data_IF_738877424134
#
_entry.id   IF_738877424134
#
_cell.length_a   1.000
_cell.length_b   1.000
_cell.length_c   1.000
_cell.angle_alpha   90.00
_cell.angle_beta   90.00
_cell.angle_gamma   90.00
#
_symmetry.space_group_name_H-M   'P 1'
#
loop_
_entity.id
_entity.type
_entity.pdbx_description
1 polymer ?
#
# COMPACT_ATOMS: atom_id res chain seq x y z
N UNK A 1 -4.32 -12.31 -14.45
CA UNK A 1 -5.77 -13.17 -13.29
C UNK A 1 -5.23 -13.41 -12.24
N UNK A 2 -5.97 -12.74 -11.51
CA UNK A 2 -6.21 -12.88 -9.91
C UNK A 2 -6.84 -14.14 -9.41
N UNK A 3 -6.51 -14.65 -9.06
CA UNK A 3 -6.93 -16.24 -8.27
C UNK A 3 -7.72 -15.57 -6.55
N UNK A 4 -8.49 -15.30 -6.30
CA UNK A 4 -8.87 -15.07 -4.84
C UNK A 4 -9.41 -16.78 -4.48
N UNK A 5 -8.88 -17.24 -3.68
CA UNK A 5 -9.23 -18.47 -3.34
C UNK A 5 -10.26 -18.02 -1.93
N UNK A 6 -11.46 -17.79 -1.71
CA UNK A 6 -12.20 -17.72 -0.35
C UNK A 6 -13.42 -18.43 -0.14
N UNK A 7 -13.35 -19.27 0.24
CA UNK A 7 -14.81 -20.30 0.74
C UNK A 7 -15.55 -19.60 0.98
N UNK A 8 -16.30 -18.24 0.67
CA UNK A 8 -17.28 -17.28 0.95
C UNK A 8 -17.60 -16.55 0.32
N UNK A 9 -18.98 -15.35 0.54
CA UNK A 9 -19.31 -14.57 -0.42
C UNK A 9 -18.82 -13.17 0.44
N UNK A 10 -17.69 -12.61 -0.08
CA UNK A 10 -17.08 -11.62 0.78
C UNK A 10 -18.20 -10.09 0.65
N UNK A 11 -18.47 -9.82 2.43
CA UNK A 11 -19.39 -8.79 3.06
C UNK A 11 -19.23 -7.83 1.83
N UNK A 12 -20.72 -7.21 1.68
CA UNK A 12 -20.72 -6.10 0.87
C UNK A 12 -20.12 -5.19 1.24
N UNK A 13 -19.71 -4.70 2.37
CA UNK A 13 -18.87 -3.58 2.79
C UNK A 13 -17.27 -3.75 2.39
N UNK A 14 -17.21 -4.86 2.58
CA UNK A 14 -15.32 -4.90 2.03
C UNK A 14 -14.92 -4.76 0.91
N UNK A 15 -13.89 -4.47 0.91
CA UNK A 15 -13.20 -3.75 -0.53
C UNK A 15 -13.03 -4.99 -1.49
N UNK A 16 -12.94 -6.52 -1.08
CA UNK A 16 -13.12 -7.29 -2.36
C UNK A 16 -14.44 -7.48 -2.51
N UNK A 17 -15.48 -6.74 -1.94
CA UNK A 17 -17.25 -6.99 -2.44
C UNK A 17 -17.17 -5.60 -3.65
N UNK A 18 -16.45 -4.36 -3.28
CA UNK A 18 -16.71 -3.26 -4.37
C UNK A 18 -15.86 -3.98 -5.23
N UNK A 19 -14.24 -4.73 -5.82
CA UNK A 19 -13.95 -4.67 -6.89
C UNK A 19 -15.02 -5.86 -7.22
N UNK A 20 -15.60 -6.94 -6.80
CA UNK A 20 -16.56 -7.73 -7.41
C UNK A 20 -17.41 -7.34 -8.30
N UNK A 21 -17.95 -5.93 -8.36
CA UNK A 21 -18.99 -5.08 -8.74
C UNK A 21 -18.27 -4.38 -10.04
N UNK A 22 -17.02 -3.93 -10.04
CA UNK A 22 -16.49 -3.23 -10.88
C UNK A 22 -15.89 -3.89 -12.15
N UNK A 23 -15.65 -5.68 -11.81
CA UNK A 23 -15.51 -6.82 -12.38
C UNK A 23 -16.40 -8.00 -13.43
N UNK A 24 -16.98 -6.87 -14.40
CA UNK A 24 -17.87 -7.52 -14.95
C UNK A 24 -17.42 -8.83 -15.25
N UNK A 25 -18.20 -10.14 -14.95
CA UNK A 25 -18.16 -11.65 -14.85
C UNK A 25 -18.79 -11.71 -16.66
N UNK A 26 -17.86 -11.26 -17.56
CA UNK A 26 -18.43 -12.33 -18.51
C UNK A 26 -17.97 -13.62 -18.98
N UNK A 27 -18.44 -15.20 -17.82
CA UNK A 27 -18.21 -15.99 -17.59
C UNK A 27 -19.37 -16.56 -18.69
N UNK A 28 -18.49 -16.53 -19.68
CA UNK A 28 -19.36 -17.78 -21.10
C UNK A 28 -19.62 -19.11 -20.59
N UNK A 29 -20.70 -19.45 -20.17
CA UNK A 29 -20.59 -20.74 -19.85
C UNK A 29 -20.85 -22.26 -20.54
N UNK A 30 -20.16 -22.00 -21.55
CA UNK A 30 -20.87 -22.99 -22.51
C UNK A 30 -18.55 -23.57 -23.06
N UNK A 31 -18.38 -24.35 -21.90
CA UNK A 31 -16.64 -24.61 -22.03
C UNK A 31 -16.53 -25.78 -20.79
N UNK A 32 -17.27 -26.90 -20.52
CA UNK A 32 -17.32 -27.83 -19.65
C UNK A 32 -17.44 -29.19 -20.54
N UNK A 33 -16.89 -29.41 -21.63
CA UNK A 33 -17.27 -30.75 -22.07
C UNK A 33 -15.98 -31.05 -23.41
N UNK A 34 -14.71 -31.21 -23.01
CA UNK A 34 -14.36 -32.17 -23.76
C UNK A 34 -12.88 -32.43 -22.89
N UNK A 35 -13.06 -33.37 -22.25
CA UNK A 35 -11.80 -34.34 -22.01
C UNK A 35 -11.16 -34.84 -23.28
N UNK A 36 -9.81 -33.68 -23.90
CA UNK A 36 -8.66 -33.61 -24.64
C UNK A 36 -7.31 -33.86 -24.11
N UNK A 37 -7.04 -34.77 -23.93
CA UNK A 37 -5.42 -34.99 -23.57
C UNK A 37 -4.53 -33.96 -24.20
N UNK A 38 -4.27 -32.74 -23.02
CA UNK A 38 -3.16 -31.52 -23.46
C UNK A 38 -2.23 -32.20 -23.52
N UNK A 39 -1.37 -32.53 -24.83
CA UNK A 39 -0.01 -33.06 -24.79
C UNK A 39 0.86 -32.22 -23.70
N UNK A 40 2.07 -32.27 -23.03
CA UNK A 40 2.69 -31.99 -22.35
C UNK A 40 3.46 -30.56 -23.36
N UNK A 41 3.74 -29.84 -23.74
CA UNK A 41 4.34 -28.47 -24.31
C UNK A 41 5.73 -29.39 -23.70
N UNK A 42 6.70 -29.88 -24.86
CA UNK A 42 7.71 -29.93 -24.76
C UNK A 42 8.68 -28.52 -24.42
N UNK A 43 9.25 -28.24 -23.30
CA UNK A 43 10.08 -27.05 -23.03
C UNK A 43 11.38 -27.00 -24.26
N UNK A 44 11.10 -25.97 -24.78
CA UNK A 44 11.96 -26.00 -25.62
C UNK A 44 13.40 -25.87 -25.11
N UNK A 45 14.27 -26.48 -25.50
CA UNK A 45 15.98 -26.60 -24.86
C UNK A 45 16.24 -25.35 -25.68
N UNK A 46 16.49 -24.34 -25.37
CA UNK A 46 17.32 -23.15 -25.52
C UNK A 46 18.78 -23.45 -25.42
N UNK A 47 19.57 -24.11 -26.11
CA UNK A 47 20.89 -23.86 -26.31
C UNK A 47 21.63 -22.81 -25.91
N UNK A 48 21.37 -21.93 -25.07
CA UNK A 48 21.78 -20.76 -24.51
C UNK A 48 23.63 -21.25 -24.63
N UNK A 49 24.68 -20.26 -26.00
CA UNK A 49 25.62 -20.49 -26.15
C UNK A 49 26.47 -19.60 -24.35
N UNK A 50 26.99 -20.47 -23.51
CA UNK A 50 27.29 -19.86 -22.60
C UNK A 50 28.48 -19.03 -22.74
N UNK A 51 29.10 -19.24 -23.86
CA UNK A 51 29.64 -17.64 -24.32
C UNK A 51 29.01 -16.17 -24.37
N UNK A 52 27.68 -16.20 -24.41
CA UNK A 52 27.11 -15.37 -24.71
C UNK A 52 26.75 -14.68 -23.15
N UNK A 53 26.97 -15.22 -22.27
CA UNK A 53 26.93 -14.69 -20.67
C UNK A 53 27.99 -14.06 -20.17
N UNK A 54 28.26 -12.96 -20.62
CA UNK A 54 29.43 -12.30 -19.87
C UNK A 54 28.84 -11.84 -18.76
N UNK A 55 29.02 -12.08 -17.30
CA UNK A 55 28.77 -11.13 -16.32
C UNK A 55 28.77 -9.49 -16.84
N UNK A 56 27.38 -9.13 -16.91
CA UNK A 56 27.60 -7.88 -16.69
C UNK A 56 27.92 -7.37 -15.47
N UNK A 57 29.15 -6.58 -15.29
CA UNK A 57 29.55 -6.34 -13.75
C UNK A 57 28.60 -5.21 -13.65
N UNK A 58 27.84 -5.45 -12.44
CA UNK A 58 26.74 -5.60 -12.09
C UNK A 58 27.51 -4.20 -10.66
N UNK A 59 27.59 -3.06 -11.33
CA UNK A 59 28.11 -2.43 -10.27
C UNK A 59 27.19 -2.12 -9.25
N UNK A 60 27.65 -2.96 -7.89
CA UNK A 60 26.46 -2.94 -6.83
C UNK A 60 26.94 -1.63 -6.06
N UNK A 61 26.19 -0.32 -7.14
CA UNK A 61 26.16 0.60 -6.32
C UNK A 61 25.07 0.50 -5.07
N UNK A 62 25.09 0.10 -4.21
CA UNK A 62 25.13 -0.51 -2.84
C UNK A 62 24.18 1.00 -2.51
N UNK A 63 22.69 1.23 -3.03
CA UNK A 63 22.15 2.70 -2.37
C UNK A 63 22.46 2.46 -0.86
N UNK A 64 23.13 3.16 -0.59
CA UNK A 64 23.33 3.64 0.93
C UNK A 64 22.23 4.05 1.38
N UNK A 65 21.68 3.63 1.58
CA UNK A 65 19.91 4.08 2.91
C UNK A 65 20.20 4.80 3.57
N UNK A 66 20.60 6.20 3.98
CA UNK A 66 21.00 6.94 4.71
C UNK A 66 19.93 6.86 5.91
N UNK A 67 20.17 7.29 7.07
CA UNK A 67 20.00 7.34 8.60
C UNK A 67 18.47 7.42 8.81
N UNK A 68 18.18 8.90 7.89
CA UNK A 68 17.12 9.15 7.61
C UNK A 68 15.89 8.59 6.76
N UNK A 69 16.29 8.01 6.27
CA UNK A 69 15.73 7.21 4.80
C UNK A 69 14.54 6.12 5.63
N UNK A 70 15.99 5.21 6.90
CA UNK A 70 15.42 3.94 7.41
C UNK A 70 14.89 4.24 8.52
N UNK A 71 15.02 5.35 9.41
CA UNK A 71 14.20 6.27 10.09
C UNK A 71 12.33 6.71 9.67
N UNK A 72 12.37 6.63 8.05
CA UNK A 72 11.43 6.96 7.57
C UNK A 72 10.63 5.64 7.31
N UNK A 73 10.90 4.59 7.07
CA UNK A 73 10.47 3.47 6.70
C UNK A 73 10.46 2.62 8.21
N UNK A 74 11.17 2.98 9.02
CA UNK A 74 10.81 2.16 10.61
C UNK A 74 9.20 3.46 11.13
N UNK A 75 9.30 4.31 10.84
CA UNK A 75 7.97 5.27 11.27
C UNK A 75 6.64 4.56 10.30
N UNK A 76 7.00 4.59 9.59
CA UNK A 76 5.82 4.09 8.60
C UNK A 76 5.33 2.63 9.21
N UNK A 77 6.38 1.73 9.28
CA UNK A 77 6.09 0.22 9.85
C UNK A 77 5.07 0.83 11.45
N UNK A 78 5.87 0.93 12.45
CA UNK A 78 4.97 1.75 13.33
C UNK A 78 3.54 2.28 13.08
N UNK A 79 3.55 3.38 12.17
CA UNK A 79 2.18 4.06 12.48
C UNK A 79 1.41 2.75 11.15
N UNK A 80 1.86 1.94 10.85
CA UNK A 80 0.79 0.81 10.08
C UNK A 80 0.43 0.00 10.90
N UNK A 81 1.28 -0.43 12.18
CA UNK A 81 0.70 -1.02 13.33
C UNK A 81 0.17 -0.73 14.49
N UNK A 82 0.46 0.70 14.79
CA UNK A 82 -0.56 1.44 16.02
C UNK A 82 -2.11 2.09 15.21
N UNK A 83 -2.21 1.93 14.51
CA UNK A 83 -3.07 2.61 13.60
C UNK A 83 -4.18 1.13 13.33
N UNK A 84 -6.07 1.65 13.14
CA UNK A 84 -6.70 0.45 12.91
C UNK A 84 -6.85 0.76 11.68
N UNK A 85 -7.09 -0.65 10.78
CA UNK A 85 -7.75 -1.57 11.36
C UNK A 85 -6.86 -2.72 11.99
N UNK A 86 -5.51 -2.41 12.49
CA UNK A 86 -4.52 -3.45 13.57
C UNK A 86 -4.65 -2.36 14.54
N UNK A 87 -4.61 -3.59 15.76
CA UNK A 87 -4.77 -3.26 16.85
C UNK A 87 -3.49 -3.04 17.89
N UNK A 88 -3.06 -2.20 18.27
CA UNK A 88 -2.15 -1.67 18.85
C UNK A 88 -1.19 -3.21 19.60
N UNK A 89 -0.07 -3.10 19.03
CA UNK A 89 1.28 -4.16 20.03
C UNK A 89 1.76 -3.53 20.84
N UNK A 90 2.40 -4.51 21.69
CA UNK A 90 3.30 -3.98 23.08
C UNK A 90 4.83 -3.21 22.09
N UNK A 91 5.39 -2.11 22.73
CA UNK A 91 6.48 -1.81 22.09
C UNK A 91 7.87 -2.38 21.96
N UNK A 92 8.00 -3.17 22.19
CA UNK A 92 9.26 -4.81 22.78
C UNK A 92 8.69 -5.22 21.23
N UNK A 93 7.88 -5.68 21.13
CA UNK A 93 7.05 -6.67 20.23
C UNK A 93 7.03 -6.09 18.75
N UNK A 94 6.78 -4.53 18.66
CA UNK A 94 6.77 -3.81 16.98
C UNK A 94 8.49 -3.30 16.82
N UNK A 95 9.18 -3.64 17.94
CA UNK A 95 10.50 -3.17 17.54
C UNK A 95 11.36 -4.77 17.01
N UNK A 96 11.35 -5.63 17.78
CA UNK A 96 11.63 -6.87 16.79
C UNK A 96 10.43 -7.03 15.34
N UNK A 97 9.67 -6.67 15.21
CA UNK A 97 8.67 -7.30 13.97
C UNK A 97 9.13 -5.97 13.30
N UNK A 98 9.86 -5.11 13.46
CA UNK A 98 10.00 -3.80 12.49
C UNK A 98 11.47 -3.94 12.72
N UNK A 99 12.08 -4.17 12.88
CA UNK A 99 13.53 -4.35 12.84
C UNK A 99 14.35 -3.47 13.65
N UNK A 100 13.55 -2.29 14.40
CA UNK A 100 14.46 -1.03 14.85
C UNK A 100 14.87 -1.31 15.74
N UNK A 101 16.50 -0.47 15.60
CA UNK A 101 17.50 -0.59 16.62
C UNK A 101 16.91 -0.28 18.09
N UNK A 102 17.16 -0.55 19.32
CA UNK A 102 16.79 0.07 20.55
C UNK A 102 17.45 1.49 21.11
N UNK A 103 18.56 1.47 20.28
CA UNK A 103 18.87 3.30 20.20
C UNK A 103 17.86 4.26 19.46
N UNK A 104 16.86 3.49 18.43
CA UNK A 104 15.79 4.41 17.62
C UNK A 104 14.58 4.42 17.99
N UNK A 105 14.34 3.47 19.03
CA UNK A 105 12.88 3.08 19.34
C UNK A 105 11.81 3.88 19.94
N UNK A 106 12.64 4.38 21.18
CA UNK A 106 11.93 5.46 22.07
C UNK A 106 11.72 7.00 21.01
N UNK A 107 12.57 7.54 20.42
CA UNK A 107 12.15 8.58 19.13
C UNK A 107 11.23 8.61 17.92
N UNK A 108 11.41 7.35 17.46
CA UNK A 108 10.26 6.96 16.97
C UNK A 108 8.64 7.05 17.39
N UNK A 109 9.21 5.67 18.58
CA UNK A 109 7.75 5.74 19.52
C UNK A 109 7.37 6.81 19.96
N UNK A 110 7.92 7.85 20.22
CA UNK A 110 7.16 9.18 20.82
C UNK A 110 6.64 10.06 19.68
N UNK A 111 7.39 9.84 18.19
CA UNK A 111 6.66 10.62 17.17
C UNK A 111 6.16 10.25 16.70
N UNK A 112 6.20 8.48 16.28
CA UNK A 112 4.67 7.85 16.17
C UNK A 112 3.19 8.43 17.21
N UNK A 113 3.39 8.09 18.31
CA UNK A 113 2.49 8.97 19.51
C UNK A 113 2.08 10.27 19.11
N UNK A 114 2.65 10.97 19.18
CA UNK A 114 2.58 12.64 19.03
C UNK A 114 1.73 12.87 17.78
N UNK A 115 2.24 11.94 16.55
CA UNK A 115 1.38 11.99 15.26
C UNK A 115 -0.36 11.36 15.63
N UNK A 116 -0.07 10.28 16.15
CA UNK A 116 -1.29 9.64 16.57
C UNK A 116 -2.33 10.40 17.43
N UNK A 117 -1.51 11.43 18.59
CA UNK A 117 -2.49 11.94 19.22
C UNK A 117 -2.68 13.68 18.98
N UNK A 118 -2.31 13.93 17.65
CA UNK A 118 -2.44 15.65 17.21
C UNK A 118 -3.74 15.72 16.92
N UNK A 119 -4.55 16.46 17.26
CA UNK A 119 -5.59 16.93 17.48
C UNK A 119 -6.49 17.19 15.92
N UNK A 120 -6.01 17.55 15.25
CA UNK A 120 -6.48 17.99 13.70
C UNK A 120 -5.86 16.51 12.68
N UNK A 121 -5.20 15.59 13.22
CA UNK A 121 -4.95 14.34 12.86
C UNK A 121 -6.01 12.98 13.00
N UNK A 122 -6.86 13.65 14.30
CA UNK A 122 -7.99 12.55 14.95
C UNK A 122 -8.63 11.77 14.04
N UNK A 123 -9.54 12.67 12.71
CA UNK A 123 -10.10 12.58 11.43
C UNK A 123 -9.64 10.98 10.65
N UNK A 124 -8.16 11.38 10.89
CA UNK A 124 -7.47 10.13 10.18
C UNK A 124 -7.18 8.64 11.09
N UNK A 125 -7.19 8.63 12.12
CA UNK A 125 -6.48 7.70 13.16
C UNK A 125 -7.60 7.36 14.03
N UNK A 126 -8.51 8.18 14.44
CA UNK A 126 -9.70 7.70 15.23
C UNK A 126 -10.63 6.79 14.81
N UNK A 127 -11.59 5.49 15.33
CA UNK A 127 -12.34 5.13 14.08
C UNK A 127 -13.72 5.73 14.45
N UNK A 128 -13.97 6.08 15.53
CA UNK A 128 -15.01 6.83 15.94
C UNK A 128 -15.39 8.20 15.09
N UNK A 129 -14.09 8.80 13.79
CA UNK A 129 -14.19 9.81 13.10
C UNK A 129 -14.76 9.09 11.24
N UNK A 130 -14.72 8.17 11.06
CA UNK A 130 -14.62 7.49 9.44
C UNK A 130 -15.51 6.29 9.63
N UNK A 131 -16.02 5.96 8.38
CA UNK A 131 -16.53 4.68 8.13
C UNK A 131 -15.47 3.19 8.22
N UNK A 132 -14.42 3.49 7.42
CA UNK A 132 -13.48 2.55 6.97
C UNK A 132 -12.03 3.10 7.21
N UNK A 133 -10.99 2.29 7.12
CA UNK A 133 -9.57 2.68 7.06
C UNK A 133 -8.35 1.45 6.87
N UNK A 134 -8.01 1.31 6.01
CA UNK A 134 -6.54 0.50 5.55
C UNK A 134 -5.28 0.84 5.51
N UNK A 135 -4.40 0.61 5.80
CA UNK A 135 -3.17 0.36 6.01
C UNK A 135 -2.25 -0.54 5.09
N UNK A 136 -1.30 0.09 4.35
CA UNK A 136 -0.33 -0.81 3.31
C UNK A 136 -1.12 -1.66 1.80
N UNK A 137 -2.11 -0.08 1.63
CA UNK A 137 -3.87 -0.61 0.65
C UNK A 137 -2.78 -1.17 -0.44
N UNK A 138 -2.91 -2.04 -1.53
CA UNK A 138 -2.23 -2.82 -2.45
C UNK A 138 -3.06 -2.15 -3.38
N UNK A 139 -2.84 -1.64 -4.76
CA UNK A 139 -3.21 -1.48 -6.11
C UNK A 139 -2.90 -1.40 -7.14
N UNK A 140 -3.17 -1.76 -7.99
CA UNK A 140 -2.52 -2.21 -9.66
C UNK A 140 -2.62 -0.51 -10.37
N UNK A 141 -1.57 -0.15 -10.64
CA UNK A 141 -2.26 1.29 -11.64
C UNK A 141 -1.98 0.80 -12.80
N UNK A 142 -2.56 2.13 -13.71
CA UNK A 142 -2.64 1.93 -15.14
C UNK A 142 -1.62 1.32 -15.46
N UNK A 143 -0.47 1.03 -15.62
CA UNK A 143 0.50 0.38 -16.26
C UNK A 143 0.69 -1.28 -15.75
N UNK A 144 -0.25 -1.28 -15.33
CA UNK A 144 -0.04 -3.06 -14.27
C UNK A 144 1.12 -3.09 -13.26
N UNK A 145 1.27 -1.93 -12.79
CA UNK A 145 2.58 -2.33 -11.20
C UNK A 145 1.55 -2.18 -10.33
N UNK A 146 2.11 -3.38 -9.35
CA UNK A 146 1.87 -3.51 -7.67
C UNK A 146 2.39 -2.14 -7.20
N UNK A 147 1.49 -1.34 -6.95
CA UNK A 147 1.79 -0.54 -5.32
C UNK A 147 0.63 -0.60 -4.58
N UNK A 148 1.53 0.46 -3.70
CA UNK A 148 0.67 0.66 -2.24
C UNK A 148 0.24 1.83 -1.66
N UNK A 149 -0.86 2.03 -1.07
CA UNK A 149 -1.07 3.39 -0.35
C UNK A 149 -0.97 3.25 1.39
N UNK A 150 -0.16 4.25 1.67
CA UNK A 150 0.16 4.05 3.26
C UNK A 150 -0.95 3.97 4.34
N UNK A 151 -1.89 4.84 3.69
CA UNK A 151 -2.95 4.81 4.73
C UNK A 151 -4.14 5.54 3.94
N UNK A 152 -5.10 4.75 3.98
CA UNK A 152 -6.55 5.14 2.92
C UNK A 152 -7.75 5.14 4.17
N UNK A 153 -8.45 6.38 4.11
CA UNK A 153 -9.98 6.40 5.22
C UNK A 153 -10.43 6.66 4.32
N UNK A 154 -12.00 6.18 5.18
CA UNK A 154 -13.40 6.16 4.10
C UNK A 154 -14.58 7.00 5.04
N UNK A 155 -14.81 8.01 4.44
CA UNK A 155 -16.02 8.35 4.87
C UNK A 155 -17.42 8.58 4.29
N UNK A 156 -18.20 8.61 4.54
CA UNK A 156 -19.71 9.05 3.65
C UNK A 156 -19.55 9.61 2.34
N UNK A 157 -18.99 10.45 2.21
CA UNK A 157 -18.86 11.29 0.82
C UNK A 157 -17.43 11.38 0.14
N UNK A 158 -16.67 11.29 0.96
CA UNK A 158 -15.14 11.66 0.95
C UNK A 158 -14.21 10.54 1.08
N UNK A 159 -13.30 9.80 0.37
CA UNK A 159 -11.79 9.39 0.23
C UNK A 159 -10.72 9.88 0.29
N UNK A 160 -10.21 9.44 1.55
CA UNK A 160 -8.41 10.67 2.04
C UNK A 160 -7.50 9.15 1.69
N UNK A 161 -6.25 9.70 0.49
CA UNK A 161 -5.18 9.05 0.99
C UNK A 161 -4.72 9.44 1.36
N UNK A 162 -3.50 9.06 2.66
CA UNK A 162 -2.36 9.56 3.31
C UNK A 162 -1.63 9.01 2.61
N UNK A 163 -0.01 10.02 2.32
CA UNK A 163 1.08 9.27 2.26
C UNK A 163 2.19 9.91 3.11
N UNK A 164 2.67 8.80 3.85
CA UNK A 164 3.80 9.80 4.80
C UNK A 164 4.86 9.98 4.57
N UNK A 165 4.97 10.99 4.83
CA UNK A 165 6.58 11.61 4.60
C UNK A 165 7.53 11.71 5.38
N UNK A 166 8.86 11.50 5.59
CA UNK A 166 9.90 11.94 6.59
C UNK A 166 10.39 13.50 6.34
N UNK A 167 11.24 14.25 7.48
CA UNK A 167 11.26 15.63 7.38
C UNK A 167 10.43 16.80 7.31
N UNK A 168 11.05 17.78 7.48
CA UNK A 168 9.38 19.25 7.63
C UNK A 168 8.73 19.12 6.41
N UNK A 169 7.58 19.85 5.99
CA UNK A 169 6.81 20.04 5.11
C UNK A 169 7.53 21.36 3.94
N UNK A 170 7.82 20.05 3.17
CA UNK A 170 8.49 20.60 2.09
C UNK A 170 7.35 20.90 0.46
N UNK A 171 7.89 20.92 -0.71
CA UNK A 171 7.23 21.88 -1.60
C UNK A 171 6.18 19.88 -1.88
N UNK A 172 4.96 20.43 -2.47
CA UNK A 172 4.48 19.00 -3.07
C UNK A 172 4.48 18.63 -4.28
N UNK A 173 5.32 19.50 -5.05
CA UNK A 173 5.42 19.55 -6.38
C UNK A 173 6.23 17.66 -6.95
N UNK A 174 7.33 17.34 -6.34
CA UNK A 174 7.37 16.36 -6.49
C UNK A 174 6.74 14.98 -6.37
N UNK A 175 5.58 15.51 -5.59
CA UNK A 175 4.65 14.28 -5.44
C UNK A 175 3.56 14.51 -5.92
N UNK A 176 2.97 15.04 -6.90
CA UNK A 176 2.05 15.60 -7.27
C UNK A 176 1.82 14.20 -8.27
N UNK A 177 2.60 13.95 -8.99
CA UNK A 177 2.23 12.86 -9.92
C UNK A 177 1.69 11.57 -9.31
N UNK A 178 2.41 11.19 -8.40
CA UNK A 178 2.17 9.98 -7.40
C UNK A 178 0.50 10.69 -6.88
N UNK A 179 0.24 11.55 -6.16
CA UNK A 179 -1.36 12.00 -5.68
C UNK A 179 -2.10 11.97 -6.77
N UNK A 180 -1.90 12.29 -8.07
CA UNK A 180 -2.43 12.01 -9.06
C UNK A 180 -2.48 10.69 -9.61
N UNK A 181 -1.77 9.70 -9.42
CA UNK A 181 -2.16 8.44 -9.70
C UNK A 181 -3.07 7.98 -8.61
N UNK A 182 -2.57 7.80 -7.44
CA UNK A 182 -3.80 7.43 -6.43
C UNK A 182 -5.42 7.70 -6.41
N UNK A 183 -5.21 9.01 -6.95
CA UNK A 183 -6.81 9.61 -7.14
C UNK A 183 -7.03 9.23 -8.20
N UNK A 184 -6.77 8.73 -9.19
CA UNK A 184 -7.16 8.15 -10.81
C UNK A 184 -7.69 6.69 -9.90
N UNK A 185 -6.56 5.84 -9.69
CA UNK A 185 -6.86 4.96 -8.66
C UNK A 185 -8.26 4.77 -8.28
N UNK A 186 -8.47 5.34 -6.99
CA UNK A 186 -9.17 5.04 -5.83
C UNK A 186 -10.63 5.77 -6.37
N UNK A 187 -10.54 6.64 -7.65
CA UNK A 187 -11.84 7.42 -8.61
C UNK A 187 -12.69 6.23 -9.15
N UNK A 188 -11.68 5.23 -9.84
CA UNK A 188 -12.18 4.15 -10.30
C UNK A 188 -12.56 2.80 -9.38
N UNK A 189 -12.10 2.96 -8.06
CA UNK A 189 -12.94 2.06 -6.78
C UNK A 189 -13.90 2.72 -6.21
N UNK A 190 -14.02 4.08 -5.94
CA UNK A 190 -15.04 4.72 -4.87
C UNK A 190 -15.66 5.66 -5.85
N UNK A 191 -16.37 4.91 -6.68
CA UNK A 191 -17.64 5.82 -7.64
C UNK A 191 -18.54 6.65 -6.48
N UNK A 192 -18.76 8.01 -6.78
CA UNK A 192 -19.22 8.76 -6.23
C UNK A 192 -19.25 9.79 -5.03
N UNK A 193 -17.91 9.05 -4.54
CA UNK A 193 -17.33 10.02 -3.62
C UNK A 193 -15.77 10.42 -3.99
N UNK A 194 -15.77 11.81 -3.22
CA UNK A 194 -14.79 12.62 -3.55
C UNK A 194 -13.68 12.06 -3.16
N UNK A 195 -12.47 12.03 -4.19
CA UNK A 195 -11.16 11.18 -3.84
C UNK A 195 -10.38 12.75 -3.33
N UNK A 196 -9.71 12.81 -1.85
CA UNK A 196 -8.36 13.60 -1.89
C UNK A 196 -7.29 12.93 -1.06
N UNK A 197 -6.42 13.63 -1.67
CA UNK A 197 -4.71 12.87 -1.37
C UNK A 197 -4.22 14.14 -0.60
N UNK A 198 -3.14 13.88 0.51
CA UNK A 198 -2.42 14.16 1.27
C UNK A 198 -1.30 13.86 1.48
N UNK A 199 -0.08 14.57 1.47
CA UNK A 199 1.32 13.84 2.06
C UNK A 199 1.15 14.64 3.68
N UNK A 200 1.17 13.41 4.69
CA UNK A 200 1.53 13.34 6.29
C UNK A 200 3.12 13.51 6.58
N UNK A 201 3.30 14.34 6.92
CA UNK A 201 4.58 14.75 7.47
C UNK A 201 5.15 14.23 8.52
N UNK A 202 6.02 13.91 8.82
CA UNK A 202 6.35 13.24 10.23
C UNK A 202 6.22 14.55 11.57
N UNK A 203 6.76 15.25 11.16
CA UNK A 203 6.50 16.98 12.28
C UNK A 203 4.30 17.23 12.06
N UNK A 204 3.54 15.89 11.95
CA UNK A 204 2.18 16.14 12.37
C UNK A 204 1.75 17.08 10.93
N UNK A 205 2.47 17.87 10.29
CA UNK A 205 1.96 19.05 9.01
C UNK A 205 1.22 17.80 8.23
N UNK A 206 0.15 17.80 7.91
CA UNK A 206 -0.93 17.32 6.46
C UNK A 206 -1.25 18.82 5.57
N UNK A 207 -0.12 18.45 4.31
CA UNK A 207 -0.54 19.14 3.01
C UNK A 207 -1.16 18.04 1.73
N UNK A 208 -3.06 18.87 1.77
CA UNK A 208 -3.78 18.52 0.66
C UNK A 208 -2.94 18.55 -0.99
N UNK A 209 -2.57 17.90 -1.71
CA UNK A 209 -2.32 17.69 -2.88
C UNK A 209 -3.39 18.02 -4.02
#
# INVERSE_FOLDING_TARGET
>A
MLLVSGNGEPAEISWYGRIGHAVKRDVNPLLVAASSVVPTPEKPTVNVDAALLRPLPIGKRALRITLEQQRGTWLHALLQHLTPPNAAADKAVLQAQCGIPAGEMDTLWQQAQALLGHDALQRFFDPQHYLSASNEMPYVNGAGELKRIDRLVEYDDEVWVLDYKTGEAADPAPHRAQMAEYRRAMQSVYAGKKIRCALLFSGGVLGEV
#
